data_IF_757110737469
#
_entry.id   IF_757110737469
#
_cell.length_a   1.000
_cell.length_b   1.000
_cell.length_c   1.000
_cell.angle_alpha   90.00
_cell.angle_beta   90.00
_cell.angle_gamma   90.00
#
_symmetry.space_group_name_H-M   'P 1'
#
loop_
_entity.id
_entity.type
_entity.pdbx_description
1 polymer ?
#
# COMPACT_ATOMS: atom_id res chain seq x y z
N UNK A 1 14.63 -13.58 18.20
CA UNK A 1 14.65 -11.65 18.64
C UNK A 1 14.99 -11.71 17.18
N UNK A 2 14.60 -11.26 15.76
CA UNK A 2 15.06 -11.08 15.13
C UNK A 2 13.51 -11.19 13.95
N UNK A 3 12.32 -10.05 14.60
CA UNK A 3 11.52 -9.32 13.93
C UNK A 3 12.24 -8.13 13.68
N UNK A 4 11.89 -7.26 13.19
CA UNK A 4 12.96 -5.74 12.94
C UNK A 4 11.83 -4.98 13.89
N UNK A 5 12.76 -4.17 14.37
CA UNK A 5 11.79 -3.10 15.74
C UNK A 5 11.11 -2.34 15.25
N UNK A 6 10.11 -1.68 16.19
CA UNK A 6 9.66 -0.69 16.04
C UNK A 6 10.06 0.40 15.31
N UNK A 7 11.25 0.85 15.37
CA UNK A 7 12.00 2.06 15.25
C UNK A 7 11.83 1.91 13.56
N UNK A 8 12.38 0.33 12.91
CA UNK A 8 12.98 0.49 11.93
C UNK A 8 11.28 0.07 11.20
N UNK A 9 10.49 -0.31 11.48
CA UNK A 9 8.98 -0.60 11.05
C UNK A 9 8.32 0.67 11.00
N UNK A 10 8.63 1.77 11.32
CA UNK A 10 7.88 2.86 11.66
C UNK A 10 8.49 3.67 10.37
N UNK A 11 9.84 3.18 10.40
CA UNK A 11 10.98 4.43 9.31
C UNK A 11 10.61 4.07 8.11
N UNK A 12 10.21 2.87 7.60
CA UNK A 12 10.00 1.89 6.46
C UNK A 12 8.27 2.15 6.22
N UNK A 13 7.28 2.54 6.83
CA UNK A 13 5.93 2.12 6.96
C UNK A 13 5.18 2.55 5.55
N UNK A 14 5.73 4.35 5.39
CA UNK A 14 5.49 5.20 4.46
C UNK A 14 5.60 4.31 3.19
N UNK A 15 7.27 4.10 2.97
CA UNK A 15 7.75 3.34 1.79
C UNK A 15 6.86 1.99 1.33
N UNK A 16 6.76 1.16 2.54
CA UNK A 16 5.94 -0.35 2.55
C UNK A 16 4.66 -0.32 1.72
N UNK A 17 3.91 1.10 2.25
CA UNK A 17 2.46 1.02 1.93
C UNK A 17 2.38 1.73 0.52
N UNK A 18 3.44 2.49 0.20
CA UNK A 18 3.66 2.87 -1.34
C UNK A 18 4.11 2.24 -1.94
N UNK A 19 4.50 1.06 -1.64
CA UNK A 19 5.21 -0.34 -3.07
C UNK A 19 6.61 0.48 -2.98
N UNK A 20 6.98 1.12 -2.36
CA UNK A 20 8.46 1.68 -3.03
C UNK A 20 10.02 1.04 -2.26
N UNK A 21 9.37 0.07 -1.47
CA UNK A 21 10.13 -1.04 -0.78
C UNK A 21 10.79 -2.17 -1.82
N UNK A 22 12.01 -2.84 -1.51
CA UNK A 22 12.28 -3.86 -2.16
C UNK A 22 11.79 -5.12 -1.52
N UNK A 23 11.17 -6.22 -1.60
CA UNK A 23 10.15 -7.23 -1.66
C UNK A 23 11.05 -8.24 -0.11
N UNK A 24 12.66 -7.83 -0.07
CA UNK A 24 13.01 -8.43 0.72
C UNK A 24 13.05 -7.32 2.02
N UNK A 25 13.22 -6.43 2.22
CA UNK A 25 12.87 -5.41 3.06
C UNK A 25 11.21 -5.19 3.53
N UNK A 26 10.53 -5.92 2.79
CA UNK A 26 9.00 -5.45 3.15
C UNK A 26 8.51 -6.93 4.15
N UNK A 27 9.20 -7.61 3.80
CA UNK A 27 8.55 -9.29 4.57
C UNK A 27 9.23 -8.94 6.38
N UNK A 28 10.45 -8.22 6.38
CA UNK A 28 10.36 -8.64 7.81
C UNK A 28 9.70 -7.28 8.75
N UNK A 29 9.34 -6.14 7.91
CA UNK A 29 8.12 -4.95 8.57
C UNK A 29 6.65 -6.15 8.86
N UNK A 30 6.03 -6.52 7.47
CA UNK A 30 4.88 -7.20 7.60
C UNK A 30 5.11 -7.94 8.68
N UNK A 31 5.63 -9.04 8.72
CA UNK A 31 6.10 -9.51 10.16
C UNK A 31 6.07 -9.01 11.24
N UNK A 32 6.44 -7.78 11.68
CA UNK A 32 6.23 -7.32 12.58
C UNK A 32 5.14 -6.65 13.19
N UNK A 33 4.38 -6.32 11.53
CA UNK A 33 3.04 -5.81 11.83
C UNK A 33 2.00 -6.81 11.85
N UNK A 34 2.20 -7.86 12.08
CA UNK A 34 1.34 -9.03 12.74
C UNK A 34 1.39 -9.15 14.30
N UNK A 35 2.35 -8.90 14.86
CA UNK A 35 3.37 -8.98 16.16
C UNK A 35 2.57 -7.73 16.59
N UNK A 36 2.76 -6.37 16.16
CA UNK A 36 2.72 -4.98 16.61
C UNK A 36 0.94 -4.41 16.76
N UNK A 37 0.67 -4.10 17.62
CA UNK A 37 -0.74 -3.36 17.90
C UNK A 37 -0.08 -1.90 17.50
N UNK A 38 0.61 -0.73 18.09
CA UNK A 38 0.86 0.14 17.82
C UNK A 38 1.40 0.30 16.48
N UNK A 39 2.51 -0.09 15.87
CA UNK A 39 2.44 -0.30 14.59
C UNK A 39 1.50 -0.40 13.20
N UNK A 40 0.36 -1.48 13.91
CA UNK A 40 -0.67 -1.59 12.67
C UNK A 40 -1.43 -0.17 13.36
N UNK A 41 -1.63 0.49 14.39
CA UNK A 41 -2.44 1.20 14.23
C UNK A 41 -1.38 3.07 13.55
N UNK A 42 -0.54 3.08 13.11
CA UNK A 42 0.46 4.08 12.50
C UNK A 42 0.17 3.73 11.25
N UNK A 43 -0.03 2.44 10.57
CA UNK A 43 -0.36 1.99 9.61
C UNK A 43 -1.92 2.32 9.03
N UNK A 44 -2.59 1.97 9.80
CA UNK A 44 -4.03 2.41 9.30
C UNK A 44 -3.85 3.90 9.32
N UNK A 45 -3.37 4.79 9.96
CA UNK A 45 -3.20 6.21 9.93
C UNK A 45 -2.61 6.66 8.66
N UNK A 46 -2.01 5.68 8.18
CA UNK A 46 -1.09 6.43 7.43
C UNK A 46 -2.17 6.07 5.95
N UNK A 47 -2.60 4.91 6.17
CA UNK A 47 -3.31 4.63 4.84
C UNK A 47 -4.55 5.39 4.86
N UNK A 48 -4.86 5.92 5.40
CA UNK A 48 -6.57 6.55 5.94
C UNK A 48 -6.20 8.12 5.38
N UNK A 49 -4.88 8.78 5.57
CA UNK A 49 -4.29 9.44 4.55
C UNK A 49 -4.02 9.89 3.81
N UNK A 50 -3.53 8.61 3.04
CA UNK A 50 -3.05 8.43 1.82
C UNK A 50 -4.27 8.04 0.76
N UNK A 51 -5.59 7.34 1.57
CA UNK A 51 -6.84 7.16 0.56
C UNK A 51 -7.86 8.72 0.87
N UNK A 52 -7.25 9.69 1.89
CA UNK A 52 -7.97 11.12 1.83
C UNK A 52 -7.18 11.46 0.83
N UNK A 53 -5.93 11.70 0.86
CA UNK A 53 -5.68 12.71 -0.51
C UNK A 53 -5.56 12.18 -2.05
N UNK A 54 -5.42 10.96 -1.99
CA UNK A 54 -6.05 10.42 -3.35
C UNK A 54 -7.63 10.96 -3.72
N UNK A 55 -8.28 10.47 -2.97
CA UNK A 55 -9.52 11.13 -3.38
C UNK A 55 -9.88 13.16 -3.65
N UNK A 56 -9.16 13.22 -2.87
CA UNK A 56 -9.16 14.83 -3.26
C UNK A 56 -8.47 15.16 -4.64
N UNK A 57 -7.00 14.28 -4.99
CA UNK A 57 -6.29 14.50 -6.40
C UNK A 57 -7.14 13.72 -7.30
N UNK A 58 -7.64 12.65 -7.42
CA UNK A 58 -8.40 12.15 -8.60
C UNK A 58 -9.33 12.93 -9.02
N UNK A 59 -9.36 12.48 -10.58
CA UNK A 59 -10.29 12.94 -11.34
C UNK A 59 -11.01 11.81 -12.17
N UNK A 60 -11.85 12.55 -12.90
CA UNK A 60 -12.40 11.17 -13.75
C UNK A 60 -11.39 10.50 -15.09
N UNK A 61 -10.90 9.13 -15.29
CA UNK A 61 -10.50 8.82 -16.03
C UNK A 61 -10.86 8.70 -17.69
N UNK A 62 -10.37 8.93 -18.92
CA UNK A 62 -10.78 9.11 -19.93
C UNK A 62 -11.29 7.78 -20.32
N UNK A 63 -12.48 8.19 -20.77
CA UNK A 63 -13.55 7.13 -21.22
C UNK A 63 -12.95 5.99 -22.71
N UNK A 64 -12.47 6.19 -22.90
CA UNK A 64 -11.27 5.36 -24.17
C UNK A 64 -10.57 4.20 -23.35
N UNK A 65 -10.21 5.09 -22.31
CA UNK A 65 -9.62 3.49 -21.48
C UNK A 65 -10.14 2.67 -20.79
N UNK A 66 -11.35 3.29 -20.65
CA UNK A 66 -12.52 1.94 -19.94
C UNK A 66 -12.99 1.22 -21.27
N UNK A 67 -13.31 1.57 -22.32
CA UNK A 67 -13.57 0.55 -23.49
C UNK A 67 -12.84 -0.06 -23.60
N UNK A 68 -10.88 0.11 -23.69
CA UNK A 68 -9.94 -0.29 -24.13
C UNK A 68 -9.68 -1.78 -22.76
N UNK A 69 -10.19 -1.21 -21.31
CA UNK A 69 -10.17 -2.21 -20.96
C UNK A 69 -11.19 -3.34 -20.91
N UNK A 70 -12.06 -2.77 -21.03
CA UNK A 70 -13.78 -3.79 -20.52
C UNK A 70 -13.61 -4.73 -22.11
N UNK A 71 -13.19 -4.66 -23.47
CA UNK A 71 -12.59 -5.05 -24.56
C UNK A 71 -11.63 -5.75 -24.13
N UNK A 72 -10.63 -6.18 -23.73
CA UNK A 72 -9.70 -6.85 -23.57
C UNK A 72 -9.77 -7.89 -22.55
N UNK A 73 -10.82 -7.45 -21.11
CA UNK A 73 -11.42 -8.66 -21.32
C UNK A 73 -12.13 -9.46 -21.23
N UNK A 74 -12.96 -8.96 -22.71
CA UNK A 74 -13.73 -9.61 -23.06
C UNK A 74 -13.28 -10.98 -24.10
N UNK A 75 -12.18 -10.33 -24.77
CA UNK A 75 -11.06 -11.31 -25.48
C UNK A 75 -10.24 -12.34 -24.47
N UNK A 76 -10.17 -11.76 -23.86
CA UNK A 76 -9.65 -13.17 -22.73
C UNK A 76 -10.38 -13.82 -22.18
N UNK A 77 -11.66 -14.54 -22.58
CA UNK A 77 -12.45 -15.91 -22.43
C UNK A 77 -12.71 -16.11 -23.50
#
# INVERSE_FOLDING_TARGET
MSGCGCEHARANLEELIRGELEETDCQPIREHLEGCTECRDEQQVFETLTVAVRRACEGPAPASLRETIVTQLRDLH
#
